data_IF_129934221789
#
_entry.id   IF_129934221789
#
_cell.length_a   1.000
_cell.length_b   1.000
_cell.length_c   1.000
_cell.angle_alpha   90.00
_cell.angle_beta   90.00
_cell.angle_gamma   90.00
#
_symmetry.space_group_name_H-M   'P 1'
#
loop_
_entity.id
_entity.type
_entity.pdbx_description
1 polymer ?
#
# COMPACT_ATOMS: atom_id res chain seq x y z
N UNK A 1 55.09 1.50 13.28
CA UNK A 1 53.64 1.75 14.40
C UNK A 1 52.74 2.32 13.53
N UNK A 2 53.07 4.00 14.24
CA UNK A 2 52.33 5.22 13.31
C UNK A 2 51.90 5.27 12.01
N UNK A 3 53.01 5.04 11.18
CA UNK A 3 52.79 4.96 9.85
C UNK A 3 51.59 3.60 9.19
N UNK A 4 51.76 2.69 10.36
CA UNK A 4 50.88 1.73 9.54
C UNK A 4 49.51 1.86 10.76
N UNK A 5 49.41 2.45 11.70
CA UNK A 5 47.70 3.32 11.77
C UNK A 5 47.40 3.94 11.09
N UNK A 6 48.08 5.50 10.53
CA UNK A 6 47.60 5.99 9.70
C UNK A 6 47.14 5.71 8.38
N UNK A 7 47.74 4.51 7.43
CA UNK A 7 47.71 3.81 6.13
C UNK A 7 45.88 3.10 6.65
N UNK A 8 46.08 2.27 7.81
CA UNK A 8 44.77 1.82 8.22
C UNK A 8 43.41 2.97 8.14
N UNK A 9 44.01 3.65 9.01
CA UNK A 9 42.67 5.05 9.30
C UNK A 9 42.46 5.63 7.55
N UNK A 10 43.50 5.60 6.51
CA UNK A 10 43.11 6.37 5.15
C UNK A 10 42.26 5.33 4.58
N UNK A 11 42.77 3.86 4.77
CA UNK A 11 41.87 3.30 3.82
C UNK A 11 40.34 3.21 4.57
N UNK A 12 39.99 2.99 5.78
CA UNK A 12 38.85 3.38 6.55
C UNK A 12 37.83 4.35 5.80
N UNK A 13 38.54 5.66 5.90
CA UNK A 13 38.20 6.66 6.03
C UNK A 13 37.58 6.93 3.91
N UNK A 14 38.81 6.27 3.17
CA UNK A 14 38.24 6.10 1.84
C UNK A 14 37.21 4.90 1.34
N UNK A 15 36.94 3.81 2.10
CA UNK A 15 36.33 3.00 1.77
C UNK A 15 34.77 3.35 2.30
N UNK A 16 34.52 3.86 3.86
CA UNK A 16 33.57 4.82 4.00
C UNK A 16 32.92 5.99 2.88
N UNK A 17 33.85 6.85 2.91
CA UNK A 17 33.85 7.87 1.34
C UNK A 17 33.14 6.81 0.52
N UNK A 18 33.75 6.22 -0.08
CA UNK A 18 33.36 5.51 -1.27
C UNK A 18 31.90 4.63 -1.22
N UNK A 19 31.45 4.00 -0.09
CA UNK A 19 30.33 3.34 0.29
C UNK A 19 29.04 4.48 0.29
N UNK A 20 29.56 5.75 0.61
CA UNK A 20 28.69 6.76 1.35
C UNK A 20 28.64 7.11 -0.50
N UNK A 21 29.31 7.03 -1.14
CA UNK A 21 29.30 8.40 -2.63
C UNK A 21 28.27 6.97 -3.29
N UNK A 22 28.62 5.95 -3.30
CA UNK A 22 27.83 4.51 -3.69
C UNK A 22 26.65 5.00 -3.63
N UNK A 23 26.36 4.89 -2.17
CA UNK A 23 24.77 5.30 -1.73
C UNK A 23 23.99 6.06 -2.82
N UNK A 24 24.49 7.36 -1.95
CA UNK A 24 23.91 9.04 -2.71
C UNK A 24 23.93 8.46 -4.45
N UNK A 25 25.10 8.18 -5.14
CA UNK A 25 24.75 7.85 -6.77
C UNK A 25 23.85 6.76 -7.12
N UNK A 26 23.38 5.55 -6.65
CA UNK A 26 23.20 4.49 -7.14
C UNK A 26 21.75 4.27 -6.66
N UNK A 27 21.84 4.95 -5.29
CA UNK A 27 20.47 4.53 -4.73
C UNK A 27 19.24 6.01 -4.77
N UNK A 28 17.92 5.54 -4.95
CA UNK A 28 17.29 4.83 -5.17
C UNK A 28 17.69 3.73 -6.57
N UNK A 29 17.46 2.71 -6.58
CA UNK A 29 17.28 2.09 -7.92
C UNK A 29 16.62 2.55 -8.70
N UNK A 30 16.62 3.04 -9.81
CA UNK A 30 15.62 3.50 -10.54
C UNK A 30 15.80 3.57 -11.97
N UNK A 31 14.29 3.11 -13.16
CA UNK A 31 15.08 3.34 -14.30
C UNK A 31 14.37 4.71 -14.90
N UNK A 32 14.58 5.68 -15.87
CA UNK A 32 14.07 6.40 -16.33
C UNK A 32 12.82 5.86 -17.04
N UNK A 33 11.58 7.00 -16.52
CA UNK A 33 10.31 7.08 -16.15
C UNK A 33 9.85 6.83 -18.10
N UNK A 34 8.99 6.25 -18.15
CA UNK A 34 8.57 5.78 -19.48
C UNK A 34 8.16 6.78 -20.30
N UNK A 35 8.32 6.45 -21.81
CA UNK A 35 7.70 7.88 -22.59
C UNK A 35 6.82 7.62 -22.81
N UNK A 36 5.77 7.02 -22.63
CA UNK A 36 4.15 6.02 -22.95
C UNK A 36 3.76 7.01 -22.57
N UNK A 37 2.68 7.39 -23.83
CA UNK A 37 0.83 7.92 -23.32
C UNK A 37 0.19 7.49 -23.20
N UNK A 38 -0.52 7.62 -22.43
CA UNK A 38 -1.75 6.79 -21.48
C UNK A 38 -2.80 7.22 -22.82
N UNK A 39 -3.47 6.11 -23.28
CA UNK A 39 -4.63 6.81 -24.05
C UNK A 39 -6.24 6.82 -23.13
N UNK A 40 -6.79 7.63 -23.05
CA UNK A 40 -7.94 8.12 -22.79
C UNK A 40 -9.03 7.64 -22.67
N UNK A 41 -9.32 5.90 -23.19
CA UNK A 41 -10.61 4.99 -23.65
C UNK A 41 -11.36 5.12 -22.64
N UNK A 42 -13.06 5.37 -22.53
CA UNK A 42 -14.24 5.03 -21.77
C UNK A 42 -13.85 3.91 -21.08
N UNK A 43 -13.61 3.05 -21.86
CA UNK A 43 -13.38 1.34 -21.02
C UNK A 43 -12.03 1.86 -19.70
N UNK A 44 -11.22 1.89 -20.61
CA UNK A 44 -9.85 2.42 -19.57
C UNK A 44 -9.79 3.03 -18.18
N UNK A 45 -10.85 4.64 -18.73
CA UNK A 45 -10.68 5.26 -17.67
C UNK A 45 -12.28 4.95 -16.57
N UNK A 46 -13.06 4.27 -17.16
CA UNK A 46 -13.78 3.44 -15.84
C UNK A 46 -13.19 2.11 -15.49
N UNK A 47 -12.46 1.81 -15.97
CA UNK A 47 -11.45 0.37 -15.12
C UNK A 47 -10.78 0.71 -14.43
N UNK A 48 -10.19 1.96 -14.89
CA UNK A 48 -9.33 3.02 -14.04
C UNK A 48 -9.67 2.86 -12.75
N UNK A 49 -10.97 3.92 -12.46
CA UNK A 49 -11.77 3.98 -12.08
C UNK A 49 -12.28 3.16 -10.82
N UNK A 50 -12.55 2.07 -11.05
CA UNK A 50 -12.96 0.75 -10.09
C UNK A 50 -11.71 -0.10 -9.65
N UNK A 51 -10.70 0.29 -10.38
CA UNK A 51 -9.55 0.09 -9.24
C UNK A 51 -8.45 1.20 -8.94
N UNK A 52 -8.92 1.86 -8.62
CA UNK A 52 -8.29 3.13 -7.77
C UNK A 52 -9.19 3.56 -6.68
N UNK A 53 -10.22 2.99 -6.60
CA UNK A 53 -11.76 3.57 -6.07
C UNK A 53 -11.75 2.00 -4.79
N UNK A 54 -11.84 0.51 -5.76
CA UNK A 54 -12.40 -0.58 -5.11
C UNK A 54 -11.49 -1.44 -4.78
N UNK A 55 -10.53 -1.81 -5.89
CA UNK A 55 -9.39 -2.03 -5.57
C UNK A 55 -8.05 -2.36 -4.77
N UNK A 56 -7.43 -1.35 -5.49
CA UNK A 56 -6.24 -0.70 -4.77
C UNK A 56 -6.99 0.72 -3.61
N UNK A 57 -7.40 1.28 -3.39
CA UNK A 57 -7.78 2.11 -2.51
C UNK A 57 -6.97 3.09 -2.31
N UNK A 58 -6.55 4.24 -3.84
CA UNK A 58 -5.60 4.97 -3.72
C UNK A 58 -6.40 6.03 -2.86
N UNK A 59 -8.17 6.32 -2.54
CA UNK A 59 -8.55 7.26 -2.53
C UNK A 59 -8.74 7.30 -1.23
N UNK A 60 -8.87 6.03 -0.38
CA UNK A 60 -8.62 6.37 1.01
C UNK A 60 -7.44 6.46 1.42
N UNK A 61 -6.04 6.35 0.94
CA UNK A 61 -5.02 6.76 1.54
C UNK A 61 -5.36 8.23 1.31
N UNK A 62 -4.96 8.37 -0.17
CA UNK A 62 -5.11 9.89 -0.64
C UNK A 62 -6.19 10.71 -0.25
N UNK A 63 -7.13 11.21 0.79
CA UNK A 63 -8.09 11.37 1.36
C UNK A 63 -8.15 11.72 2.40
N UNK A 64 -8.65 13.02 3.08
CA UNK A 64 -8.95 12.62 4.52
C UNK A 64 -9.99 11.69 4.70
N UNK A 65 -10.30 10.53 5.71
CA UNK A 65 -10.98 9.84 6.07
C UNK A 65 -11.81 9.82 7.24
N UNK A 66 -12.97 9.78 7.46
CA UNK A 66 -14.14 9.87 8.02
C UNK A 66 -14.10 8.71 9.49
N UNK A 67 -12.88 8.70 10.19
CA UNK A 67 -13.18 7.61 11.58
C UNK A 67 -14.39 7.33 12.36
N UNK A 68 -15.04 8.24 12.23
CA UNK A 68 -16.73 8.21 12.47
C UNK A 68 -17.18 7.15 12.20
N UNK A 69 -16.94 6.89 11.15
CA UNK A 69 -17.50 5.38 10.57
C UNK A 69 -16.62 4.37 10.50
N UNK A 70 -17.47 3.17 10.12
CA UNK A 70 -16.92 1.67 9.96
C UNK A 70 -16.14 1.64 9.06
N UNK A 71 -14.77 1.45 9.59
CA UNK A 71 -13.42 1.12 7.97
C UNK A 71 -13.16 2.78 7.43
N UNK A 72 -13.70 3.95 8.33
CA UNK A 72 -13.08 5.01 8.38
C UNK A 72 -13.14 5.01 6.33
N UNK A 73 -13.84 5.67 5.60
CA UNK A 73 -14.26 5.58 4.16
C UNK A 73 -13.87 7.62 4.18
N UNK A 74 -13.30 7.79 2.92
CA UNK A 74 -12.82 8.90 2.26
C UNK A 74 -13.70 9.89 2.56
N UNK A 75 -13.40 11.07 2.91
CA UNK A 75 -14.25 12.24 3.00
C UNK A 75 -13.67 12.94 1.45
N UNK A 76 -14.57 14.02 0.88
CA UNK A 76 -14.62 14.53 -0.18
C UNK A 76 -13.88 16.14 0.48
N UNK A 77 -12.75 16.55 -0.88
CA UNK A 77 -12.73 16.37 -2.17
C UNK A 77 -11.96 15.31 -1.76
N UNK A 78 -12.45 13.80 -2.91
CA UNK A 78 -11.54 12.72 -2.80
C UNK A 78 -10.15 12.88 -3.93
N UNK A 79 -9.06 12.30 -3.50
CA UNK A 79 -7.55 12.29 -3.83
C UNK A 79 -6.86 13.46 -4.03
N UNK A 80 -7.34 15.05 -3.11
CA UNK A 80 -6.83 15.80 -2.62
C UNK A 80 -5.53 15.77 -0.92
N UNK A 81 -5.26 14.09 -0.90
CA UNK A 81 -4.25 14.60 0.22
C UNK A 81 -4.88 14.78 1.52
N UNK A 82 -3.84 16.08 2.20
CA UNK A 82 -4.34 16.56 2.98
C UNK A 82 -3.70 15.55 4.44
N UNK A 83 -4.03 14.22 4.48
CA UNK A 83 -3.44 13.38 6.04
C UNK A 83 -2.07 13.41 6.03
N UNK A 84 -1.23 13.62 7.12
CA UNK A 84 -0.39 13.52 7.78
C UNK A 84 -0.35 12.63 8.97
N UNK A 85 0.87 11.80 8.28
CA UNK A 85 0.89 11.14 9.71
C UNK A 85 2.51 11.58 10.29
N UNK A 86 2.24 11.72 11.61
CA UNK A 86 3.45 12.05 12.66
C UNK A 86 3.44 11.28 14.24
N UNK A 87 4.76 11.36 14.74
CA UNK A 87 5.18 11.08 16.07
C UNK A 87 3.73 11.85 17.61
N UNK A 88 3.18 12.40 16.93
CA UNK A 88 2.42 13.01 17.89
C UNK A 88 0.59 12.73 17.71
N UNK A 89 0.71 12.71 16.19
CA UNK A 89 -0.84 12.67 16.00
C UNK A 89 -1.46 10.48 15.89
N UNK A 90 -2.23 10.64 17.38
CA UNK A 90 -3.10 9.48 16.89
C UNK A 90 -3.90 9.52 15.79
N UNK A 91 -3.06 9.31 14.92
CA UNK A 91 -4.20 8.90 13.64
C UNK A 91 -4.71 7.61 13.49
N UNK A 92 -5.75 7.66 14.27
CA UNK A 92 -6.58 6.30 13.72
C UNK A 92 -6.13 5.34 12.58
N UNK A 93 -5.76 4.60 13.04
CA UNK A 93 -5.98 3.70 11.51
C UNK A 93 -4.18 3.59 10.87
N UNK A 94 -3.16 3.96 11.28
CA UNK A 94 -1.49 3.54 9.90
C UNK A 94 -0.91 3.40 11.26
N UNK A 95 -0.95 2.71 12.17
CA UNK A 95 -0.29 2.18 12.93
C UNK A 95 0.37 0.76 12.53
N UNK A 96 0.70 0.19 11.77
CA UNK A 96 0.59 -0.97 11.57
C UNK A 96 2.51 -1.21 12.15
N UNK A 97 2.27 -1.93 13.46
CA UNK A 97 3.31 -2.04 14.16
C UNK A 97 4.15 -1.91 14.66
N UNK A 98 3.83 -0.30 15.18
CA UNK A 98 4.40 0.86 15.55
C UNK A 98 3.65 1.97 16.37
N UNK A 99 4.02 1.61 17.57
CA UNK A 99 3.20 3.46 18.57
C UNK A 99 3.17 4.49 17.89
N UNK A 100 4.44 5.15 17.04
CA UNK A 100 4.69 6.20 16.73
C UNK A 100 5.51 6.32 15.11
N UNK A 101 4.54 7.46 14.13
CA UNK A 101 5.11 7.24 13.29
C UNK A 101 6.57 8.08 13.19
N UNK A 102 7.52 7.26 12.39
CA UNK A 102 8.83 7.65 12.47
C UNK A 102 9.47 9.27 11.59
N UNK A 103 8.82 10.32 12.38
CA UNK A 103 9.30 11.30 11.54
C UNK A 103 7.99 11.84 11.40
N UNK A 104 7.61 13.12 10.13
CA UNK A 104 6.64 13.69 9.51
C UNK A 104 6.05 13.10 8.17
N UNK A 105 4.91 12.65 7.38
CA UNK A 105 4.88 12.12 6.16
C UNK A 105 3.06 12.74 5.78
N UNK A 106 3.60 13.96 4.90
CA UNK A 106 1.96 14.09 4.61
C UNK A 106 1.46 13.49 3.02
N UNK A 107 0.89 12.65 3.27
CA UNK A 107 0.04 12.53 2.11
C UNK A 107 -0.64 12.92 0.61
N UNK A 108 -0.28 13.21 -0.17
CA UNK A 108 0.30 13.71 -1.58
C UNK A 108 -0.89 13.93 -1.84
N UNK A 109 -1.72 14.46 -2.89
CA UNK A 109 -2.94 15.25 -3.96
C UNK A 109 -2.19 14.33 -5.31
N UNK A 110 -3.07 13.58 -5.17
CA UNK A 110 -3.28 12.71 -6.77
C UNK A 110 -4.46 13.28 -7.54
N UNK A 111 -5.02 14.12 -7.64
CA UNK A 111 -5.64 14.90 -8.17
C UNK A 111 -5.26 15.60 -9.89
N UNK A 112 -5.60 15.41 -11.05
CA UNK A 112 -4.72 16.49 -12.21
C UNK A 112 -4.95 18.12 -12.08
N UNK A 113 -4.79 18.23 -10.68
CA UNK A 113 -4.10 19.67 -10.31
C UNK A 113 -2.37 19.90 -10.75
N UNK A 114 -2.24 21.13 -11.32
CA UNK A 114 -0.65 21.56 -12.12
C UNK A 114 0.03 21.81 -11.25
N UNK A 115 -0.18 22.22 -9.85
CA UNK A 115 0.54 23.22 -9.04
C UNK A 115 0.60 22.41 -7.37
N UNK A 116 -0.56 21.34 -7.42
CA UNK A 116 -0.33 20.34 -6.28
C UNK A 116 -0.19 19.16 -6.13
N UNK A 117 -0.86 18.84 -7.60
CA UNK A 117 -1.20 17.66 -8.02
C UNK A 117 -0.04 16.84 -8.81
N UNK A 118 -0.18 15.77 -9.49
CA UNK A 118 0.18 15.16 -10.84
C UNK A 118 -0.28 15.72 -11.51
N UNK A 119 -0.84 16.75 -12.51
CA UNK A 119 -1.23 17.52 -13.18
C UNK A 119 -0.20 17.82 -14.04
N UNK A 120 1.04 17.91 -13.76
CA UNK A 120 1.75 18.17 -14.10
C UNK A 120 3.38 17.08 -14.59
N UNK A 121 2.85 15.96 -13.85
CA UNK A 121 3.59 14.66 -14.14
C UNK A 121 3.30 13.94 -15.70
N UNK A 122 4.46 13.38 -16.53
CA UNK A 122 4.19 12.26 -17.38
C UNK A 122 3.49 11.49 -16.68
N UNK A 123 2.79 10.24 -17.95
CA UNK A 123 2.22 9.42 -17.28
C UNK A 123 3.22 8.40 -16.80
N UNK A 124 4.36 8.09 -17.46
CA UNK A 124 5.44 7.21 -17.31
C UNK A 124 6.22 7.68 -15.52
N UNK A 125 6.11 8.72 -15.17
CA UNK A 125 6.23 9.62 -14.08
C UNK A 125 5.30 8.72 -12.84
N UNK A 126 3.66 8.97 -13.11
CA UNK A 126 3.08 8.20 -12.55
C UNK A 126 3.22 6.61 -12.45
N UNK A 127 3.11 6.23 -13.67
CA UNK A 127 3.28 4.39 -13.41
C UNK A 127 4.24 4.48 -12.61
N UNK A 128 5.63 5.03 -12.85
CA UNK A 128 6.99 5.07 -11.78
C UNK A 128 6.93 4.58 -10.26
N UNK A 129 6.14 5.69 -10.08
CA UNK A 129 5.49 6.50 -8.68
C UNK A 129 4.55 5.11 -7.69
N UNK A 130 3.47 4.73 -9.34
CA UNK A 130 2.60 3.99 -8.27
C UNK A 130 3.42 2.31 -8.62
N UNK A 131 4.33 2.08 -9.33
CA UNK A 131 4.96 0.84 -9.35
C UNK A 131 6.65 0.45 -8.61
N UNK A 132 7.16 1.71 -8.78
CA UNK A 132 8.61 1.29 -8.39
C UNK A 132 8.69 2.19 -6.72
N UNK A 133 7.62 2.91 -6.75
CA UNK A 133 8.16 4.16 -5.28
C UNK A 133 9.18 5.29 -5.77
N UNK A 134 8.93 5.37 -6.44
CA UNK A 134 10.12 6.37 -7.66
C UNK A 134 9.16 8.05 -7.88
N UNK A 135 9.25 8.68 -7.17
CA UNK A 135 8.37 9.93 -7.35
C UNK A 135 9.33 10.72 -8.42
N UNK A 136 8.65 11.91 -9.05
CA UNK A 136 9.25 12.68 -9.88
C UNK A 136 10.46 13.29 -10.02
N UNK A 137 10.62 13.70 -8.92
CA UNK A 137 12.28 14.22 -8.15
C UNK A 137 13.21 12.92 -8.49
N UNK A 138 12.97 12.06 -8.52
CA UNK A 138 14.18 10.61 -8.65
C UNK A 138 13.72 10.06 -7.26
N UNK A 139 13.15 10.73 -6.12
CA UNK A 139 13.50 10.58 -4.48
C UNK A 139 12.32 8.98 -4.80
N UNK A 140 12.60 8.23 -3.64
CA UNK A 140 12.35 6.75 -3.35
C UNK A 140 10.76 7.31 -2.42
N UNK A 141 10.11 6.89 -2.55
CA UNK A 141 8.36 7.17 -1.93
C UNK A 141 8.66 6.12 -0.43
N UNK A 142 8.42 6.86 0.65
CA UNK A 142 8.40 5.96 1.88
C UNK A 142 7.24 4.82 1.45
N UNK A 143 7.39 3.73 1.77
CA UNK A 143 6.70 2.25 1.68
C UNK A 143 5.50 2.22 2.29
N UNK A 144 4.50 3.31 2.76
CA UNK A 144 3.76 3.18 3.04
C UNK A 144 2.58 3.29 2.13
N UNK A 145 2.84 4.13 0.86
CA UNK A 145 2.79 3.75 -0.44
C UNK A 145 3.17 2.23 -0.67
N UNK A 146 2.49 1.39 -1.17
CA UNK A 146 2.58 0.22 -1.55
C UNK A 146 3.18 -0.54 -2.84
N UNK A 147 3.89 0.59 -3.18
CA UNK A 147 4.53 -0.09 -4.27
C UNK A 147 5.33 -1.31 -4.43
N UNK A 148 5.72 -2.00 -3.55
CA UNK A 148 5.94 -3.15 -3.23
C UNK A 148 5.18 -4.05 -3.89
N UNK A 149 3.91 -4.01 -3.44
CA UNK A 149 2.80 -4.82 -4.03
C UNK A 149 2.27 -3.84 -5.20
N UNK A 150 2.15 -2.67 -5.90
CA UNK A 150 1.16 -2.21 -6.85
C UNK A 150 2.75 -2.67 -7.98
N UNK A 151 3.70 -2.70 -7.80
CA UNK A 151 4.20 -3.53 -8.46
C UNK A 151 4.08 -4.39 -9.30
N UNK A 152 3.26 -5.41 -9.16
CA UNK A 152 2.79 -6.78 -9.78
C UNK A 152 1.12 -6.55 -10.61
N UNK A 153 0.84 -4.76 -10.32
CA UNK A 153 0.00 -4.47 -11.14
C UNK A 153 0.14 -4.80 -13.08
N UNK A 154 -0.81 -5.28 -13.51
CA UNK A 154 -0.38 -5.51 -15.21
C UNK A 154 -0.01 -4.22 -15.63
N UNK A 155 0.66 -3.92 -17.20
CA UNK A 155 0.99 -3.20 -17.44
C UNK A 155 -0.51 -2.16 -17.91
N UNK A 156 -1.71 -3.15 -18.52
CA UNK A 156 -3.03 -2.27 -18.60
C UNK A 156 -3.52 -1.82 -17.86
N UNK A 157 -3.80 -2.28 -16.05
CA UNK A 157 -4.16 -1.91 -14.96
C UNK A 157 -3.47 -0.86 -14.95
N UNK A 158 -2.39 -1.03 -14.94
CA UNK A 158 -1.85 0.81 -13.93
C UNK A 158 -1.84 1.39 -15.30
N UNK A 159 -1.77 1.45 -16.83
CA UNK A 159 -2.22 2.61 -17.41
C UNK A 159 -3.78 2.83 -17.09
N UNK A 160 -4.57 1.86 -16.83
CA UNK A 160 -6.13 2.47 -16.77
C UNK A 160 -6.22 3.20 -15.60
N UNK A 161 -5.36 2.83 -14.47
CA UNK A 161 -5.50 3.75 -12.99
C UNK A 161 -4.86 5.24 -13.45
N UNK A 162 -3.89 5.23 -14.69
CA UNK A 162 -3.10 6.49 -14.82
C UNK A 162 -4.40 7.58 -15.93
N UNK A 163 -5.29 6.81 -16.47
CA UNK A 163 -6.42 7.43 -17.07
C UNK A 163 -7.40 7.68 -16.47
N UNK A 164 -7.55 6.73 -15.82
CA UNK A 164 -8.55 7.18 -14.28
C UNK A 164 -8.31 8.72 -13.57
N UNK A 165 -6.82 8.69 -13.27
CA UNK A 165 -6.28 9.90 -12.00
C UNK A 165 -6.00 10.61 -13.28
N UNK A 166 -5.91 11.14 -14.62
CA UNK A 166 -6.48 11.59 -15.53
C UNK A 166 -7.47 12.76 -15.60
N UNK A 167 -8.40 12.38 -15.90
CA UNK A 167 -9.88 12.11 -15.30
C UNK A 167 -9.98 13.07 -14.05
N UNK A 168 -9.90 12.84 -12.89
CA UNK A 168 -10.28 13.31 -11.44
C UNK A 168 -10.57 14.71 -11.81
N UNK A 169 -11.38 15.24 -11.06
CA UNK A 169 -11.38 16.62 -11.26
C UNK A 169 -10.62 17.38 -10.26
N UNK A 170 -9.67 18.64 -10.93
CA UNK A 170 -8.51 18.88 -10.50
C UNK A 170 -8.56 19.79 -9.35
N UNK A 171 -8.18 19.77 -7.96
CA UNK A 171 -8.54 19.83 -6.68
C UNK A 171 -6.91 20.71 -6.34
N UNK A 172 -7.26 21.91 -6.10
CA UNK A 172 -6.02 22.94 -5.68
C UNK A 172 -5.84 22.18 -4.33
N UNK A 173 -4.73 21.75 -3.28
CA UNK A 173 -4.67 21.29 -1.94
C UNK A 173 -3.11 21.86 -1.91
N UNK A 174 -3.25 22.86 -0.52
CA UNK A 174 -1.77 23.53 -0.11
C UNK A 174 -1.33 22.00 1.01
N UNK A 175 -0.49 21.46 0.86
CA UNK A 175 0.08 20.57 1.40
C UNK A 175 1.36 20.98 2.25
N UNK A 176 1.27 20.80 3.72
CA UNK A 176 2.76 21.04 3.97
C UNK A 176 3.96 20.80 3.64
N UNK A 177 4.91 21.44 3.43
CA UNK A 177 6.18 20.94 2.84
C UNK A 177 6.48 20.00 4.05
N UNK A 178 6.52 18.33 3.35
CA UNK A 178 6.82 17.44 4.40
C UNK A 178 7.15 15.96 4.09
N UNK A 179 8.26 15.80 3.77
CA UNK A 179 8.69 14.86 4.44
C UNK A 179 9.56 14.71 5.24
N UNK A 180 9.57 14.70 6.90
CA UNK A 180 11.08 14.86 7.64
C UNK A 180 11.08 13.43 8.25
N UNK A 181 11.48 12.39 7.59
CA UNK A 181 11.38 10.99 7.96
C UNK A 181 12.97 10.80 8.80
N UNK A 182 12.67 10.25 10.00
CA UNK A 182 14.14 10.45 11.17
C UNK A 182 14.72 9.49 10.45
N UNK A 183 16.29 9.46 10.99
CA UNK A 183 17.64 8.98 11.03
C UNK A 183 17.44 7.46 11.76
N UNK A 184 17.56 6.71 10.87
CA UNK A 184 18.20 5.95 10.14
C UNK A 184 17.45 6.15 8.71
N UNK A 185 15.87 5.78 8.85
CA UNK A 185 14.80 5.31 8.22
C UNK A 185 14.90 6.29 6.96
N UNK A 186 15.56 7.26 6.64
CA UNK A 186 15.61 8.89 5.90
C UNK A 186 16.40 8.15 4.65
N UNK A 187 17.42 7.41 5.29
CA UNK A 187 18.76 6.83 4.31
C UNK A 187 17.70 5.59 4.54
N UNK A 188 17.55 4.39 5.21
CA UNK A 188 17.25 3.18 4.72
C UNK A 188 16.01 3.03 3.30
N UNK A 189 15.12 3.78 3.43
CA UNK A 189 13.94 4.03 2.68
C UNK A 189 14.43 4.50 0.93
N UNK A 190 15.63 4.50 0.65
CA UNK A 190 16.01 4.74 -0.69
C UNK A 190 16.59 3.21 -0.90
N UNK A 191 16.54 1.97 -0.09
CA UNK A 191 17.12 0.85 -0.56
C UNK A 191 15.71 -0.36 -1.25
N UNK A 192 14.20 0.01 -0.94
CA UNK A 192 13.04 -0.35 -1.03
C UNK A 192 12.70 -0.14 -2.59
N UNK A 193 12.79 0.97 -3.15
CA UNK A 193 12.37 1.27 -4.15
C UNK A 193 13.22 -0.05 -5.97
N UNK A 194 12.89 -0.22 -6.21
CA UNK A 194 13.38 -1.21 -7.28
C UNK A 194 12.42 -1.08 -8.78
N UNK A 195 13.36 -0.89 -10.20
CA UNK A 195 12.53 -0.97 -11.35
C UNK A 195 11.53 -2.06 -11.72
N UNK A 196 10.63 -2.36 -12.03
CA UNK A 196 10.01 -2.81 -12.68
C UNK A 196 10.76 -3.30 -14.43
N UNK A 197 10.76 -4.57 -14.31
CA UNK A 197 11.37 -5.16 -15.40
C UNK A 197 10.45 -6.36 -16.41
N UNK A 198 10.74 -5.79 -17.43
CA UNK A 198 9.45 -6.50 -18.46
C UNK A 198 8.43 -6.28 -18.63
N UNK A 199 7.35 -7.03 -19.66
CA UNK A 199 5.90 -6.71 -18.87
C UNK A 199 5.39 -7.67 -17.71
N UNK A 200 4.19 -6.76 -17.10
CA UNK A 200 3.55 -7.59 -16.24
C UNK A 200 1.95 -7.75 -16.51
N UNK A 201 1.55 -8.71 -16.94
CA UNK A 201 0.61 -9.33 -17.32
C UNK A 201 -0.67 -9.76 -16.38
N UNK A 202 -2.13 -9.52 -16.61
CA UNK A 202 -3.06 -9.94 -15.36
C UNK A 202 -3.35 -11.09 -16.09
N UNK A 203 -4.08 -12.78 -15.19
CA UNK A 203 -4.46 -13.71 -16.03
C UNK A 203 -5.94 -12.89 -16.92
N UNK A 204 -6.64 -13.72 -17.50
CA UNK A 204 -8.10 -13.46 -17.86
C UNK A 204 -9.08 -13.07 -16.68
N UNK A 205 -9.41 -11.91 -16.60
CA UNK A 205 -10.65 -11.77 -15.64
C UNK A 205 -12.02 -12.54 -15.62
N UNK A 206 -12.35 -12.73 -14.65
CA UNK A 206 -13.37 -13.85 -14.13
C UNK A 206 -13.46 -14.10 -13.03
N UNK A 207 -14.31 -15.11 -12.56
CA UNK A 207 -14.32 -15.76 -11.11
C UNK A 207 -13.59 -17.17 -11.18
N UNK A 208 -12.14 -17.11 -11.35
CA UNK A 208 -11.08 -18.22 -12.01
C UNK A 208 -10.30 -17.93 -10.52
N UNK A 209 -9.80 -18.72 -9.81
CA UNK A 209 -8.48 -19.14 -8.58
C UNK A 209 -7.37 -18.24 -9.50
N UNK A 210 -6.88 -18.33 -10.46
CA UNK A 210 -5.48 -17.28 -10.70
C UNK A 210 -5.61 -15.84 -10.99
N UNK A 211 -7.07 -14.90 -10.86
CA UNK A 211 -7.53 -13.79 -11.48
C UNK A 211 -7.62 -13.31 -9.69
N UNK A 212 -8.06 -14.71 -9.08
CA UNK A 212 -8.27 -14.51 -7.48
C UNK A 212 -6.77 -14.06 -6.57
N UNK A 213 -5.97 -14.73 -7.66
CA UNK A 213 -4.77 -14.72 -6.47
C UNK A 213 -4.27 -13.07 -7.39
N UNK A 214 -4.20 -12.64 -8.50
CA UNK A 214 -3.86 -11.39 -8.85
C UNK A 214 -4.49 -10.41 -8.09
N UNK A 215 -5.49 -10.51 -7.96
CA UNK A 215 -6.79 -9.22 -7.16
C UNK A 215 -6.13 -9.40 -5.81
N UNK A 216 -6.12 -10.40 -5.20
CA UNK A 216 -5.68 -10.48 -3.67
C UNK A 216 -4.24 -9.89 -3.18
N UNK A 217 -3.65 -10.02 -4.28
CA UNK A 217 -2.02 -9.72 -4.25
C UNK A 217 -2.48 -7.70 -4.62
N UNK A 218 -3.13 -7.70 -5.69
CA UNK A 218 -3.14 -6.36 -5.56
C UNK A 218 -3.67 -5.24 -4.90
N UNK A 219 -5.07 -6.00 -4.33
CA UNK A 219 -6.04 -5.52 -3.25
C UNK A 219 -5.26 -5.25 -1.86
N UNK A 220 -3.94 -5.93 -1.41
CA UNK A 220 -3.10 -5.93 -0.34
C UNK A 220 -3.69 -7.26 0.68
N UNK A 221 -4.55 -7.79 0.06
CA UNK A 221 -4.84 -9.11 1.09
C UNK A 221 -4.39 -9.99 1.80
N UNK A 222 -2.90 -10.42 0.72
CA UNK A 222 -1.79 -10.97 1.18
C UNK A 222 -0.81 -10.15 2.36
N UNK A 223 -0.78 -8.65 2.03
CA UNK A 223 0.05 -7.80 3.00
C UNK A 223 -0.74 -7.80 4.33
N UNK A 224 -2.16 -7.66 4.30
CA UNK A 224 -2.27 -7.49 5.75
C UNK A 224 -2.90 -9.14 6.30
N UNK A 225 -2.80 -9.25 5.43
CA UNK A 225 -3.69 -11.24 6.25
C UNK A 225 -2.60 -12.43 6.49
N UNK A 226 -1.19 -11.63 5.78
CA UNK A 226 0.02 -12.95 5.97
C UNK A 226 1.04 -12.38 7.64
N UNK A 227 1.15 -13.36 8.32
CA UNK A 227 2.38 -12.75 9.33
C UNK A 227 3.25 -12.68 8.94
N UNK A 228 3.84 -11.59 9.21
CA UNK A 228 5.34 -10.95 8.53
C UNK A 228 6.44 -10.67 9.83
N UNK A 229 7.71 -11.16 9.33
CA UNK A 229 8.41 -10.56 10.48
C UNK A 229 8.85 -8.79 10.56
N UNK A 230 8.69 -8.50 11.53
CA UNK A 230 8.87 -6.84 11.67
C UNK A 230 9.71 -6.39 10.95
N UNK A 231 10.90 -7.00 10.88
CA UNK A 231 12.40 -6.70 10.28
C UNK A 231 12.57 -6.25 8.97
N UNK A 232 11.64 -7.16 8.30
CA UNK A 232 12.11 -7.56 6.69
C UNK A 232 11.03 -7.23 6.17
N UNK A 233 9.60 -7.23 6.77
CA UNK A 233 8.27 -7.22 6.03
C UNK A 233 7.99 -8.75 5.06
N UNK A 234 8.86 -9.52 5.52
CA UNK A 234 8.35 -10.96 4.61
C UNK A 234 7.61 -11.64 5.53
N UNK A 235 6.73 -12.40 5.12
CA UNK A 235 5.44 -13.18 4.91
C UNK A 235 6.15 -14.41 5.79
N UNK A 236 6.43 -14.88 7.03
CA UNK A 236 6.70 -16.14 7.60
C UNK A 236 6.27 -17.38 6.72
N UNK A 237 7.17 -18.47 6.76
CA UNK A 237 6.96 -19.54 5.13
C UNK A 237 5.88 -20.01 5.68
N UNK A 238 4.80 -20.44 4.92
CA UNK A 238 3.58 -21.49 5.12
C UNK A 238 3.09 -20.75 6.13
N UNK A 239 2.61 -19.65 6.25
CA UNK A 239 1.85 -18.80 7.03
C UNK A 239 0.86 -18.12 5.92
N UNK A 240 0.84 -18.40 4.66
CA UNK A 240 -0.02 -17.23 3.39
C UNK A 240 -1.38 -17.04 4.19
N UNK A 241 -1.97 -15.91 3.78
CA UNK A 241 -3.39 -15.64 4.45
C UNK A 241 -3.66 -16.29 6.05
N UNK A 242 -2.93 -16.78 6.69
CA UNK A 242 -3.27 -17.16 7.68
C UNK A 242 -3.64 -15.70 8.65
N UNK A 243 -3.69 -14.74 8.86
CA UNK A 243 -4.56 -13.84 9.52
C UNK A 243 -3.36 -13.42 11.04
N UNK A 244 -3.66 -13.00 11.82
CA UNK A 244 -2.81 -12.93 12.86
C UNK A 244 -1.77 -11.59 12.86
N UNK A 245 -1.99 -10.75 12.33
CA UNK A 245 -1.55 -9.67 11.93
C UNK A 245 -1.91 -8.45 12.87
N UNK A 246 -1.00 -7.71 14.04
CA UNK A 246 -1.73 -6.74 14.80
C UNK A 246 -1.73 -5.49 13.58
N UNK A 247 -2.50 -5.17 14.16
CA UNK A 247 -3.63 -3.40 13.89
C UNK A 247 -3.57 -2.61 15.36
N UNK A 248 -2.70 -1.28 15.24
CA UNK A 248 -3.14 -0.24 16.43
C UNK A 248 -4.61 0.85 15.64
N UNK A 249 -5.03 0.62 16.47
CA UNK A 249 -6.48 1.89 16.35
C UNK A 249 -6.51 2.65 17.75
N UNK A 250 -5.43 3.40 17.74
CA UNK A 250 -4.71 4.47 18.91
C UNK A 250 -3.95 3.76 19.92
N UNK A 251 -3.46 3.88 21.07
CA UNK A 251 -2.92 3.27 22.19
C UNK A 251 -3.33 2.08 22.79
N UNK A 252 -4.41 1.53 22.90
CA UNK A 252 -4.51 0.33 23.85
C UNK A 252 -5.78 -0.52 22.55
N UNK A 253 -6.04 -0.17 21.57
CA UNK A 253 -6.60 -0.93 20.96
C UNK A 253 -6.13 -1.60 19.89
N UNK A 254 -5.72 -3.13 19.81
CA UNK A 254 -5.54 -3.82 19.00
C UNK A 254 -6.40 -4.92 18.25
N UNK A 255 -6.38 -4.54 16.63
CA UNK A 255 -7.48 -5.77 16.42
C UNK A 255 -6.51 -6.59 15.51
N UNK A 256 -6.88 -7.77 15.02
CA UNK A 256 -5.88 -8.70 14.89
C UNK A 256 -6.29 -9.10 12.68
N UNK A 257 -5.82 -8.97 12.04
CA UNK A 257 -6.25 -9.72 10.62
C UNK A 257 -7.04 -11.46 10.81
N UNK A 258 -8.06 -11.26 10.12
CA UNK A 258 -9.14 -12.55 9.74
C UNK A 258 -7.75 -13.92 9.36
N UNK A 259 -8.04 -14.99 9.56
CA UNK A 259 -7.26 -15.95 8.76
C UNK A 259 -8.51 -15.88 7.24
N UNK A 260 -7.67 -15.76 6.12
CA UNK A 260 -8.47 -16.49 4.79
C UNK A 260 -8.20 -17.23 4.55
N UNK A 261 -7.31 -18.17 4.90
CA UNK A 261 -7.14 -19.74 4.36
C UNK A 261 -8.51 -20.71 4.48
N UNK A 262 -8.79 -21.45 4.18
CA UNK A 262 -10.13 -22.95 4.32
C UNK A 262 -10.22 -23.45 5.13
N UNK A 263 -9.35 -23.18 6.60
CA UNK A 263 -9.18 -23.58 7.75
C UNK A 263 -10.50 -23.24 8.82
N UNK A 264 -10.65 -24.24 9.39
CA UNK A 264 -11.83 -23.91 10.33
C UNK A 264 -12.01 -22.39 11.33
N UNK A 265 -10.62 -21.99 11.68
CA UNK A 265 -10.57 -20.78 12.15
C UNK A 265 -10.34 -19.38 11.10
N UNK A 266 -10.60 -20.05 9.83
CA UNK A 266 -10.51 -19.07 8.58
C UNK A 266 -12.18 -18.93 7.96
N UNK A 267 -12.05 -19.09 6.54
CA UNK A 267 -13.08 -18.98 5.84
C UNK A 267 -13.68 -20.58 5.60
N UNK A 268 -13.26 -21.43 6.27
CA UNK A 268 -13.55 -22.86 6.13
C UNK A 268 -15.33 -23.37 6.19
N UNK A 269 -16.07 -22.69 6.93
CA UNK A 269 -16.82 -22.64 7.76
C UNK A 269 -18.01 -21.44 6.59
N UNK A 270 -17.28 -21.15 5.90
CA UNK A 270 -18.43 -20.19 4.85
C UNK A 270 -18.57 -20.37 3.81
N UNK A 271 -19.80 -20.22 2.95
CA UNK A 271 -20.20 -20.14 1.56
C UNK A 271 -19.78 -18.81 0.65
N UNK A 272 -19.48 -18.98 -0.63
CA UNK A 272 -19.29 -18.16 -1.46
C UNK A 272 -20.00 -16.71 -1.33
N UNK A 273 -21.57 -17.19 -1.00
CA UNK A 273 -22.79 -16.24 -0.70
C UNK A 273 -22.92 -15.65 0.26
N UNK A 274 -22.31 -16.09 2.09
CA UNK A 274 -21.83 -15.36 3.11
C UNK A 274 -20.48 -14.80 3.03
N UNK A 275 -19.41 -14.68 2.07
CA UNK A 275 -18.37 -14.30 1.93
C UNK A 275 -18.80 -12.68 0.54
N UNK A 276 -19.29 -12.99 0.04
CA UNK A 276 -19.68 -11.93 -1.01
C UNK A 276 -20.50 -10.59 -0.23
N UNK A 277 -21.31 -10.97 0.82
CA UNK A 277 -22.67 -10.87 1.20
C UNK A 277 -21.99 -9.88 2.97
N UNK A 278 -20.91 -10.72 2.92
CA UNK A 278 -19.76 -9.82 4.18
C UNK A 278 -19.07 -8.43 3.76
N UNK A 279 -19.01 -8.04 2.33
CA UNK A 279 -18.61 -7.41 1.79
C UNK A 279 -19.49 -6.08 1.57
N UNK A 280 -20.76 -6.66 0.80
CA UNK A 280 -22.13 -6.09 0.51
C UNK A 280 -22.58 -4.78 1.64
N UNK A 281 -22.35 -5.39 2.75
CA UNK A 281 -23.35 -5.00 4.11
C UNK A 281 -22.63 -3.86 4.63
N UNK A 282 -21.37 -3.43 3.92
CA UNK A 282 -20.35 -2.44 4.42
C UNK A 282 -20.54 -1.50 3.38
N UNK A 283 -21.21 -1.71 1.91
CA UNK A 283 -21.10 -0.51 1.31
C UNK A 283 -21.91 1.06 1.97
N UNK A 284 -22.47 1.19 2.64
CA UNK A 284 -22.77 2.18 3.59
C UNK A 284 -22.47 2.10 5.02
N UNK A 285 -20.80 2.33 5.12
CA UNK A 285 -20.62 1.85 6.69
C UNK A 285 -21.54 2.69 7.49
N UNK A 286 -21.93 2.18 8.57
CA UNK A 286 -22.24 2.42 10.18
C UNK A 286 -21.42 3.79 10.84
N UNK A 287 -21.90 4.21 11.59
CA UNK A 287 -21.14 5.39 12.83
C UNK A 287 -20.96 4.29 13.93
N UNK A 288 -19.59 4.58 14.00
CA UNK A 288 -19.06 3.32 15.58
C UNK A 288 -18.46 4.47 16.56
N UNK A 289 -17.97 3.52 17.55
CA UNK A 289 -17.35 3.84 18.97
C UNK A 289 -15.98 3.95 17.82
N UNK A 290 -15.00 4.89 18.22
CA UNK A 290 -13.69 4.51 17.73
C UNK A 290 -12.46 3.22 18.02
N UNK A 291 -13.20 2.76 19.42
CA UNK A 291 -12.69 1.06 19.80
C UNK A 291 -13.68 0.06 18.92
N UNK A 292 -14.69 0.45 17.92
CA UNK A 292 -14.68 -1.00 17.61
C UNK A 292 -14.91 -0.98 16.43
N UNK A 293 -14.16 0.26 16.09
CA UNK A 293 -13.46 0.60 14.55
C UNK A 293 -12.60 -0.50 14.06
N UNK A 294 -12.25 -0.33 12.74
CA UNK A 294 -11.47 -1.39 11.93
C UNK A 294 -10.47 -0.46 10.88
N UNK A 295 -9.27 -1.21 10.78
CA UNK A 295 -8.53 -0.53 9.39
C UNK A 295 -8.46 -1.56 7.69
N UNK A 296 -9.52 -2.25 7.78
CA UNK A 296 -10.42 -2.46 6.94
C UNK A 296 -11.05 -1.59 5.63
N UNK A 297 -10.85 -1.80 4.86
CA UNK A 297 -11.30 -0.47 3.87
C UNK A 297 -12.60 -1.15 3.10
N UNK A 298 -13.92 -1.71 4.42
CA UNK A 298 -14.47 -2.17 3.70
C UNK A 298 -15.45 -1.50 2.86
N UNK A 299 -16.36 -0.31 2.95
CA UNK A 299 -16.60 0.46 1.15
C UNK A 299 -15.97 0.41 0.35
N UNK A 300 -14.60 0.22 0.56
CA UNK A 300 -14.05 0.33 -0.88
C UNK A 300 -14.27 -0.92 -1.84
N UNK A 301 -13.89 -2.30 -0.60
CA UNK A 301 -14.09 -3.65 -1.33
C UNK A 301 -15.88 -3.90 -1.63
N UNK A 302 -16.24 -3.11 -1.04
CA UNK A 302 -17.92 -3.33 -1.11
C UNK A 302 -18.34 -2.81 -2.83
N UNK A 303 -17.89 -2.36 -3.15
CA UNK A 303 -17.41 -1.63 -4.64
C UNK A 303 -16.80 -2.96 -5.62
N UNK A 304 -16.48 -4.31 -4.93
CA UNK A 304 -16.14 -4.72 -6.07
C UNK A 304 -17.10 -5.55 -6.99
N UNK A 305 -16.95 -6.11 -8.06
CA UNK A 305 -17.92 -6.75 -8.71
C UNK A 305 -18.47 -8.25 -8.02
N UNK A 306 -18.84 -8.86 -7.89
CA UNK A 306 -19.55 -9.83 -8.11
C UNK A 306 -18.40 -11.28 -8.02
N UNK A 307 -17.94 -11.04 -9.28
CA UNK A 307 -17.34 -11.84 -10.18
C UNK A 307 -15.57 -11.60 -9.52
N UNK A 308 -15.64 -10.41 -8.87
CA UNK A 308 -14.19 -10.19 -8.56
C UNK A 308 -13.89 -10.70 -7.54
N UNK A 309 -15.37 -10.82 -6.24
CA UNK A 309 -15.29 -11.67 -4.97
C UNK A 309 -15.34 -12.98 -5.40
N UNK A 310 -15.91 -13.48 -6.40
CA UNK A 310 -16.02 -15.32 -6.03
C UNK A 310 -14.67 -15.83 -6.55
N UNK A 311 -13.69 -14.45 -7.82
CA UNK A 311 -12.61 -14.75 -7.79
C UNK A 311 -11.72 -15.42 -6.43
N UNK A 312 -12.06 -13.94 -5.17
CA UNK A 312 -10.97 -14.10 -4.20
C UNK A 312 -11.58 -15.14 -3.17
N UNK A 313 -12.59 -15.46 -3.48
CA UNK A 313 -12.74 -16.30 -2.43
C UNK A 313 -12.44 -17.79 -2.99
N UNK A 314 -12.64 -17.98 -4.78
CA UNK A 314 -12.05 -19.28 -5.00
C UNK A 314 -10.20 -19.41 -4.83
N UNK A 315 -9.57 -18.16 -4.24
CA UNK A 315 -8.52 -17.91 -4.65
C UNK A 315 -8.29 -18.46 -3.14
N UNK A 316 -8.67 -17.74 -2.26
CA UNK A 316 -9.14 -18.14 -0.60
C UNK A 316 -8.82 -19.99 -0.32
N UNK A 317 -10.07 -19.85 -1.08
CA UNK A 317 -10.05 -21.77 -0.52
C UNK A 317 -9.11 -22.68 -1.42
N UNK A 318 -8.15 -21.94 -2.37
CA UNK A 318 -7.19 -22.86 -3.22
C UNK A 318 -6.11 -23.11 -2.50
N UNK A 319 -6.18 -22.56 -1.25
CA UNK A 319 -4.39 -21.84 -0.51
C UNK A 319 -4.63 -22.90 0.52
N UNK A 320 -3.35 -23.41 1.13
CA UNK A 320 -3.03 -24.66 2.11
C UNK A 320 -4.04 -24.00 3.29
N UNK A 321 -4.85 -25.01 4.32
CA UNK A 321 -5.56 -24.39 5.32
C UNK A 321 -4.45 -24.22 6.54
N UNK A 322 -4.42 -23.14 7.14
CA UNK A 322 -3.45 -22.79 8.13
C UNK A 322 -4.43 -22.50 9.26
N UNK A 323 -3.77 -22.73 10.42
CA UNK A 323 -4.63 -22.07 11.67
C UNK A 323 -3.99 -21.24 12.39
N UNK A 324 -5.17 -20.01 12.37
CA UNK A 324 -4.85 -18.86 12.95
C UNK A 324 -4.41 -19.01 14.24
N UNK A 325 -2.67 -18.40 14.42
CA UNK A 325 -2.34 -18.15 16.28
C UNK A 325 -1.95 -16.78 16.07
N UNK A 326 -2.59 -16.33 17.14
CA UNK A 326 -2.41 -15.13 17.83
C UNK A 326 -1.28 -14.83 19.11
N UNK A 327 0.00 -14.98 18.08
CA UNK A 327 1.02 -14.29 18.87
C UNK A 327 0.85 -13.33 19.77
N UNK A 328 1.32 -14.01 21.50
CA UNK A 328 1.47 -12.59 21.86
C UNK A 328 2.12 -10.95 21.85
N UNK A 329 1.37 -9.93 22.05
CA UNK A 329 2.15 -9.20 21.39
C UNK A 329 3.05 -8.47 22.56
N UNK A 330 4.77 -8.69 22.44
CA UNK A 330 5.54 -8.16 23.55
C UNK A 330 5.18 -6.66 23.57
N UNK A 331 4.47 -6.28 24.62
CA UNK A 331 4.48 -4.75 25.05
C UNK A 331 5.87 -4.12 25.93
N UNK A 332 6.73 -4.57 25.60
CA UNK A 332 7.84 -3.82 26.12
C UNK A 332 7.71 -2.34 26.10
N UNK A 333 7.91 -1.96 27.40
CA UNK A 333 7.59 0.01 27.56
C UNK A 333 9.18 0.46 26.49
#
# INVERSE_FOLDING_TARGET
MRRAFAIGVAIVVVALGGAALWWFLWLPRSAPPSPLRVELTPERIERGRYLTINVLQCVDCHSERDWTRYGGPPKAPIGAGRACLNRYTETAGVNVGQETFPGLLCIRNITPDVATGIGGWTDGEIIRAVREGIGRDGRGLFPIMPYFVYRHLSDEDVQAVVAYLRTMQPIRSSQPPGREIDFPLNLLVRLWPQPVRGPVRAPPRGPTVAYGEYLSRIARCEFCHTPRDPSSLEGYPGRLLAGGMPFFLGRSNVKYSMNLTPHATGLGPWSEAQFIERFRRHADPPHVDPSANTLMNWSAFAGMTDDDLRALYRYFRSVPPVELRLEPIDRRP
#
